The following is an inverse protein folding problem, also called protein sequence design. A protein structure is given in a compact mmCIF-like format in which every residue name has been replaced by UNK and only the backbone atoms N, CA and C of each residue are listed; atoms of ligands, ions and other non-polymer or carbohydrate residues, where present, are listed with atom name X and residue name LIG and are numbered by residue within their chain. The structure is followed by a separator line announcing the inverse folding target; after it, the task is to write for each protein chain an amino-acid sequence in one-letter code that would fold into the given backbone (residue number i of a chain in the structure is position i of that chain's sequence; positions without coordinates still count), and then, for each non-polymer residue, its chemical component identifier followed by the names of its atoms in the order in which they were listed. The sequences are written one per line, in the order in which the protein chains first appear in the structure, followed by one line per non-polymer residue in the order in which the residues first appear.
data_IF_963366351434
#
_entry.id   IF_963366351434
#
_cell.length_a   1.000
_cell.length_b   1.000
_cell.length_c   1.000
_cell.angle_alpha   90.00
_cell.angle_beta   90.00
_cell.angle_gamma   90.00
#
_symmetry.space_group_name_H-M   'P 1'
#
loop_
_entity.id
_entity.type
_entity.pdbx_description
1 polymer ?
#
# COMPACT_ATOMS: atom_id res chain seq x y z
N UNK A 1 -1.54 10.62 9.69
CA UNK A 1 -2.06 9.40 8.26
C UNK A 1 -0.86 8.97 7.70
N UNK A 2 -0.47 7.89 7.48
CA UNK A 2 0.87 7.34 6.99
C UNK A 2 0.12 6.10 5.10
N UNK A 3 -0.09 7.04 4.48
CA UNK A 3 -0.31 6.58 3.20
C UNK A 3 -0.58 7.53 2.46
N UNK A 4 -0.74 7.60 0.79
CA UNK A 4 -1.08 8.86 -0.03
C UNK A 4 0.72 9.33 -0.11
N UNK A 5 1.62 8.44 -0.03
CA UNK A 5 2.59 9.13 -0.01
C UNK A 5 2.83 9.30 -1.31
N UNK A 6 2.62 8.40 -2.31
CA UNK A 6 3.20 8.70 -3.54
C UNK A 6 1.67 8.58 -4.17
N UNK A 7 0.95 9.60 -5.02
CA UNK A 7 -0.50 8.97 -5.81
C UNK A 7 0.45 10.28 -7.59
N UNK A 8 -0.35 10.23 -8.12
CA UNK A 8 -0.15 10.89 -9.89
C UNK A 8 -0.24 11.90 -9.29
N UNK A 9 0.47 13.31 -9.89
CA UNK A 9 0.12 14.76 -9.73
C UNK A 9 0.81 14.77 -10.88
N UNK A 10 0.76 15.88 -12.00
CA UNK A 10 1.60 16.93 -12.87
C UNK A 10 3.05 17.42 -12.20
N UNK A 11 3.23 17.51 -10.63
CA UNK A 11 4.14 17.90 -10.16
C UNK A 11 5.09 16.40 -9.53
N UNK A 12 4.16 15.64 -9.59
CA UNK A 12 4.90 14.29 -9.20
C UNK A 12 4.87 13.13 -9.98
N UNK A 13 5.03 13.60 -11.70
CA UNK A 13 4.24 12.15 -12.64
C UNK A 13 5.19 11.30 -12.34
N UNK A 14 5.44 10.63 -11.14
CA UNK A 14 6.17 9.73 -11.85
C UNK A 14 5.62 8.24 -10.44
N UNK A 15 5.83 6.77 -10.64
CA UNK A 15 5.32 5.91 -9.63
C UNK A 15 6.14 5.60 -8.50
N UNK A 16 5.13 5.52 -7.20
CA UNK A 16 5.52 5.60 -5.95
C UNK A 16 4.58 4.74 -5.50
N UNK A 17 5.31 3.69 -4.20
CA UNK A 17 4.30 3.19 -3.02
C UNK A 17 3.40 4.04 -2.27
N UNK A 18 1.94 3.53 -2.29
CA UNK A 18 0.99 4.45 -1.38
C UNK A 18 1.93 4.17 -0.31
N UNK A 19 1.67 3.64 0.53
CA UNK A 19 2.14 3.32 1.70
C UNK A 19 3.29 2.52 2.23
N UNK A 20 4.50 2.74 1.97
CA UNK A 20 5.96 1.89 2.04
C UNK A 20 6.24 2.04 3.21
N UNK A 21 6.64 1.16 4.08
CA UNK A 21 7.07 0.76 5.61
C UNK A 21 8.18 1.59 5.84
N UNK A 22 8.97 1.23 4.54
CA UNK A 22 11.10 2.37 4.49
C UNK A 22 10.76 2.58 3.40
N UNK A 23 11.65 3.37 3.18
CA UNK A 23 11.69 3.51 1.62
C UNK A 23 12.59 3.00 0.70
N UNK A 24 12.41 2.98 -0.17
CA UNK A 24 12.91 2.46 -0.97
C UNK A 24 14.34 3.00 -1.45
N UNK A 25 15.12 2.12 -1.94
CA UNK A 25 17.01 2.15 -1.92
C UNK A 25 17.26 3.64 -2.76
N UNK A 26 16.75 3.86 -3.57
CA UNK A 26 16.76 5.10 -4.29
C UNK A 26 16.31 6.12 -4.14
N UNK A 27 15.49 6.49 -3.69
CA UNK A 27 14.77 7.51 -2.16
C UNK A 27 16.18 8.55 -1.88
N UNK A 28 16.28 9.84 -1.70
CA UNK A 28 16.64 10.53 -2.03
C UNK A 28 16.05 11.58 -0.92
N UNK A 29 16.73 12.54 -0.11
CA UNK A 29 16.39 13.51 0.73
C UNK A 29 15.14 13.86 1.15
N UNK A 30 14.04 14.53 0.47
CA UNK A 30 12.81 14.31 1.00
C UNK A 30 12.04 13.66 0.64
N UNK A 31 11.86 12.36 -0.43
CA UNK A 31 11.42 11.49 -0.81
C UNK A 31 11.53 10.07 -0.06
N UNK A 32 13.26 9.96 0.75
CA UNK A 32 13.67 8.78 1.93
C UNK A 32 12.91 9.47 2.49
N UNK A 33 11.50 10.12 3.16
CA UNK A 33 11.16 10.59 4.30
C UNK A 33 9.52 10.01 4.36
N UNK A 34 9.01 9.23 3.20
CA UNK A 34 7.65 9.58 2.46
C UNK A 34 7.04 8.56 3.07
N UNK A 35 7.77 8.10 4.26
CA UNK A 35 7.17 6.19 4.69
C UNK A 35 6.76 6.18 6.42
N UNK A 36 6.18 5.13 6.33
CA UNK A 36 5.46 4.79 7.67
C UNK A 36 6.25 4.99 8.79
N UNK A 37 7.84 4.19 8.67
CA UNK A 37 9.00 4.19 9.82
C UNK A 37 9.45 6.14 10.25
N UNK A 38 9.62 6.53 9.18
CA UNK A 38 10.09 7.66 9.36
C UNK A 38 9.10 8.89 9.96
N UNK A 39 8.06 8.64 9.42
CA UNK A 39 6.64 9.23 9.90
C UNK A 39 6.66 9.06 11.59
N UNK A 40 6.64 8.23 11.86
CA UNK A 40 6.38 7.30 13.23
C UNK A 40 7.29 7.80 13.81
N UNK A 41 8.48 8.28 13.74
CA UNK A 41 10.04 8.43 14.38
C UNK A 41 9.47 10.09 14.52
N UNK A 42 9.31 10.27 14.13
CA UNK A 42 9.37 12.24 13.01
C UNK A 42 7.98 12.44 14.69
N UNK A 43 7.73 11.68 14.96
CA UNK A 43 6.30 12.23 15.59
C UNK A 43 6.31 11.52 17.14
N UNK A 44 7.45 10.58 17.25
CA UNK A 44 7.66 10.33 18.67
C UNK A 44 8.83 10.88 19.12
N UNK A 45 9.56 11.35 18.15
CA UNK A 45 10.93 12.44 18.42
C UNK A 45 10.67 13.71 18.50
N UNK A 46 9.47 13.97 18.61
CA UNK A 46 8.36 15.43 18.61
C UNK A 46 7.80 15.36 20.05
N UNK A 47 7.89 13.83 20.62
CA UNK A 47 7.34 14.11 22.21
C UNK A 47 5.59 13.48 22.48
N UNK A 48 5.39 13.05 21.22
CA UNK A 48 4.54 12.33 20.91
C UNK A 48 4.64 11.11 21.63
N UNK A 49 3.69 10.29 22.65
CA UNK A 49 3.50 9.19 23.50
C UNK A 49 2.94 8.19 22.08
N UNK A 50 4.20 6.77 22.12
CA UNK A 50 4.26 6.00 21.43
C UNK A 50 2.81 5.36 21.52
N UNK A 51 2.22 5.11 22.75
CA UNK A 51 0.91 4.41 22.58
C UNK A 51 -0.78 5.38 22.65
N UNK A 52 0.12 6.73 22.68
CA UNK A 52 -1.48 7.05 21.61
C UNK A 52 -1.15 7.29 20.01
N UNK A 53 0.16 6.83 19.75
CA UNK A 53 0.19 7.12 18.31
C UNK A 53 -0.46 5.63 17.41
N UNK A 54 -1.73 6.24 16.58
CA UNK A 54 -2.23 5.01 16.19
C UNK A 54 -1.44 5.33 14.33
N UNK A 55 -1.24 4.35 13.90
CA UNK A 55 -0.76 4.05 12.25
C UNK A 55 -1.78 4.18 11.15
N UNK A 56 -1.82 4.84 10.32
CA UNK A 56 -2.94 4.59 9.16
C UNK A 56 -2.79 3.66 8.16
N UNK A 57 -3.59 2.16 8.07
CA UNK A 57 -2.97 1.32 7.19
C UNK A 57 -4.51 1.49 5.87
N UNK A 58 -3.49 1.52 4.73
CA UNK A 58 -4.93 1.50 3.79
C UNK A 58 -5.42 0.28 2.82
N UNK A 59 -6.79 0.58 2.68
CA UNK A 59 -6.95 -1.04 1.87
C UNK A 59 -7.56 -0.75 0.45
N UNK A 60 -6.82 0.89 0.29
CA UNK A 60 -7.08 1.15 -1.27
C UNK A 60 -5.52 1.20 -1.94
N UNK A 61 -5.39 0.85 -3.29
CA UNK A 61 -4.36 1.61 -4.08
C UNK A 61 -3.94 2.72 -5.05
N UNK A 62 -3.18 2.88 -5.14
CA UNK A 62 -3.03 4.04 -6.13
C UNK A 62 -2.72 3.74 -7.56
N UNK A 63 -2.69 4.37 -8.56
CA UNK A 63 -3.03 3.87 -9.58
C UNK A 63 -1.96 4.75 -10.69
N UNK A 64 -1.37 4.35 -11.70
CA UNK A 64 -0.39 5.49 -12.50
C UNK A 64 -0.51 4.71 -14.08
N UNK A 65 -0.94 5.44 -15.26
CA UNK A 65 -0.64 5.36 -16.43
C UNK A 65 1.20 5.53 -16.59
N UNK A 66 1.81 4.31 -17.23
CA UNK A 66 3.11 4.59 -17.18
C UNK A 66 3.74 5.16 -18.48
N UNK A 67 4.24 6.02 -19.00
CA UNK A 67 4.76 6.40 -20.03
C UNK A 67 5.82 5.90 -20.67
N UNK A 68 6.08 4.77 -20.45
CA UNK A 68 7.19 3.89 -20.97
C UNK A 68 6.68 2.18 -20.73
N UNK A 69 6.37 1.30 -21.57
CA UNK A 69 6.26 0.14 -20.79
C UNK A 69 7.45 -0.45 -20.23
N UNK A 70 8.70 -0.32 -21.01
CA UNK A 70 9.93 -0.44 -20.85
C UNK A 70 10.53 -0.30 -19.40
N UNK A 71 9.98 1.06 -19.01
CA UNK A 71 10.28 1.30 -17.72
C UNK A 71 8.84 1.70 -16.85
N UNK A 72 9.05 0.50 -15.97
CA UNK A 72 7.69 -0.16 -14.86
C UNK A 72 7.95 -0.21 -13.45
N UNK A 73 9.48 0.34 -12.94
CA UNK A 73 9.25 -0.06 -11.59
C UNK A 73 9.07 1.52 -11.23
N UNK A 74 9.54 1.36 -9.56
CA UNK A 74 9.42 2.58 -8.76
C UNK A 74 10.19 3.88 -9.71
N UNK A 75 9.67 5.09 -8.98
CA UNK A 75 10.24 6.35 -9.66
C UNK A 75 10.19 6.54 -11.13
N UNK A 76 9.51 5.76 -12.01
CA UNK A 76 8.90 5.33 -13.62
C UNK A 76 7.97 6.60 -13.72
N UNK A 77 8.37 7.31 -15.10
CA UNK A 77 7.24 8.33 -15.64
C UNK A 77 6.20 7.49 -15.58
N UNK A 78 4.98 8.78 -15.18
CA UNK A 78 3.65 8.28 -15.53
C UNK A 78 2.78 9.42 -16.15
N UNK A 79 2.02 9.21 -16.67
CA UNK A 79 1.18 10.44 -17.59
C UNK A 79 -0.21 10.49 -17.16
N UNK A 80 -0.22 9.89 -16.28
CA UNK A 80 -2.11 9.79 -16.12
C UNK A 80 -2.00 8.73 -14.62
N UNK A 81 -3.55 8.87 -14.07
CA UNK A 81 -4.25 7.89 -13.23
C UNK A 81 -4.07 6.51 -14.41
N UNK A 82 -3.62 4.95 -13.73
CA UNK A 82 -4.22 4.03 -14.49
C UNK A 82 -5.70 3.46 -14.44
N UNK A 83 -6.01 2.91 -15.67
CA UNK A 83 -7.25 2.29 -15.98
C UNK A 83 -8.14 1.95 -14.52
N UNK A 84 -7.48 1.44 -13.81
CA UNK A 84 -8.16 0.47 -12.78
C UNK A 84 -8.48 1.22 -11.53
N UNK A 85 -9.94 1.54 -11.33
CA UNK A 85 -10.71 2.42 -10.22
C UNK A 85 -11.22 3.46 -10.86
N UNK A 86 -10.80 4.49 -10.04
CA UNK A 86 -11.53 5.97 -10.12
C UNK A 86 -10.73 7.27 -9.85
N UNK A 87 -10.21 7.89 -10.96
CA UNK A 87 -9.14 8.85 -10.66
C UNK A 87 -7.80 8.54 -9.29
N UNK A 88 -7.30 7.44 -10.29
CA UNK A 88 -5.99 7.27 -9.58
C UNK A 88 -5.99 6.04 -8.10
N UNK A 89 -7.50 5.65 -7.98
CA UNK A 89 -7.48 4.87 -6.80
C UNK A 89 -8.22 3.89 -7.18
N UNK A 90 -7.98 2.89 -6.34
CA UNK A 90 -8.53 1.34 -6.73
C UNK A 90 -8.92 0.56 -5.32
N UNK A 91 -9.99 -0.28 -4.80
CA UNK A 91 -10.18 -0.43 -3.53
C UNK A 91 -10.03 -1.93 -4.03
N UNK A 92 -9.41 -2.85 -2.84
CA UNK A 92 -9.06 -3.77 -2.67
C UNK A 92 -9.63 -4.90 -4.09
N UNK A 93 -10.92 -4.74 -4.10
CA UNK A 93 -11.50 -6.29 -5.17
C UNK A 93 -11.08 -5.86 -6.65
N UNK A 94 -11.09 -4.33 -6.94
CA UNK A 94 -10.29 -3.90 -8.18
C UNK A 94 -8.66 -3.97 -7.72
N UNK A 95 -8.36 -4.02 -6.97
CA UNK A 95 -6.73 -4.60 -7.26
C UNK A 95 -6.77 -6.03 -7.28
N UNK A 96 -7.71 -6.80 -6.65
CA UNK A 96 -7.72 -8.61 -6.58
C UNK A 96 -8.27 -8.57 -8.37
N UNK A 97 -8.78 -7.97 -9.08
CA UNK A 97 -9.08 -7.84 -10.37
C UNK A 97 -8.17 -7.86 -11.32
N UNK A 98 -7.40 -6.66 -10.99
CA UNK A 98 -6.00 -6.45 -11.99
C UNK A 98 -4.96 -7.77 -11.88
N UNK A 99 -4.78 -8.35 -10.80
CA UNK A 99 -3.69 -9.39 -10.30
C UNK A 99 -4.37 -10.58 -11.27
N UNK A 100 -5.94 -10.76 -11.45
CA UNK A 100 -6.13 -11.96 -12.05
C UNK A 100 -5.91 -11.41 -13.65
N UNK A 101 -5.79 -10.57 -14.37
CA UNK A 101 -5.41 -10.40 -15.64
C UNK A 101 -4.46 -11.48 -16.19
N UNK A 102 -4.63 -11.87 -17.37
CA UNK A 102 -3.23 -12.01 -18.06
C UNK A 102 -2.13 -11.69 -18.04
N UNK A 103 -0.70 -11.83 -17.76
CA UNK A 103 0.42 -11.35 -17.97
C UNK A 103 0.86 -10.33 -16.65
N UNK A 104 0.02 -9.86 -15.90
CA UNK A 104 0.62 -9.17 -14.63
C UNK A 104 1.83 -9.37 -14.24
N UNK A 105 2.23 -8.48 -13.79
CA UNK A 105 3.86 -8.74 -13.28
C UNK A 105 3.63 -8.10 -11.46
N UNK A 106 3.70 -8.44 -11.00
CA UNK A 106 3.58 -8.42 -9.77
C UNK A 106 5.51 -8.06 -8.92
N UNK A 107 5.39 -7.51 -8.31
CA UNK A 107 6.54 -7.17 -7.90
C UNK A 107 6.88 -6.91 -5.89
N UNK A 108 7.26 -7.58 -4.94
CA UNK A 108 7.37 -7.22 -3.67
C UNK A 108 8.45 -6.37 -3.05
N UNK A 109 8.62 -5.28 -3.15
CA UNK A 109 9.57 -4.49 -2.72
C UNK A 109 9.87 -5.17 -1.05
N UNK A 110 10.77 -5.60 -0.88
CA UNK A 110 11.65 -6.28 0.21
C UNK A 110 12.21 -5.14 1.41
N UNK A 111 12.58 -4.22 0.47
CA UNK A 111 13.50 -3.10 1.75
C UNK A 111 12.09 -2.04 2.41
N UNK A 112 11.22 -1.77 1.56
CA UNK A 112 9.86 -1.33 1.36
C UNK A 112 8.83 -1.88 2.33
N UNK A 113 8.63 -3.17 2.27
CA UNK A 113 7.54 -4.05 2.64
C UNK A 113 6.34 -3.46 2.25
N UNK A 114 6.07 -3.25 0.54
CA UNK A 114 5.11 -3.20 0.28
C UNK A 114 4.85 -3.38 -1.51
N UNK A 115 4.17 -3.92 -1.80
CA UNK A 115 3.62 -4.64 -2.99
C UNK A 115 3.52 -3.62 -4.27
N UNK A 116 3.89 -3.47 -5.78
CA UNK A 116 2.75 -2.99 -6.23
C UNK A 116 3.21 -4.07 -7.86
N UNK A 117 1.89 -3.87 -9.00
CA UNK A 117 2.16 -4.47 -9.88
C UNK A 117 1.67 -3.85 -11.45
N UNK A 118 2.31 -4.69 -12.05
CA UNK A 118 2.31 -3.97 -13.56
C UNK A 118 1.65 -4.63 -14.96
N UNK A 119 0.86 -4.00 -15.71
CA UNK A 119 0.15 -4.83 -16.93
C UNK A 119 0.30 -3.84 -17.99
N UNK A 120 0.91 -3.92 -18.53
CA UNK A 120 1.44 -2.56 -20.41
C UNK A 120 1.15 -1.37 -19.40
N UNK A 121 0.22 -0.28 -19.84
CA UNK A 121 0.47 0.98 -19.25
C UNK A 121 0.11 0.85 -17.49
N UNK A 122 -0.73 0.12 -17.27
CA UNK A 122 -0.80 0.12 -16.07
C UNK A 122 -0.11 -0.21 -14.67
N UNK A 123 -0.11 0.27 -13.73
CA UNK A 123 0.47 0.60 -12.61
C UNK A 123 -0.19 0.61 -11.68
N UNK A 124 0.30 -0.24 -10.29
CA UNK A 124 -0.51 0.11 -8.90
C UNK A 124 0.37 -0.43 -8.26
N UNK A 125 -0.09 0.65 -7.21
CA UNK A 125 0.80 -0.17 -5.40
C UNK A 125 -0.40 0.02 -4.95
N UNK A 126 -0.43 -0.86 -4.04
CA UNK A 126 -1.46 -1.27 -2.96
C UNK A 126 -0.73 -2.24 -1.55
N UNK A 127 -1.69 -2.47 -0.99
CA UNK A 127 -1.56 -3.41 0.34
C UNK A 127 -1.93 -4.48 -0.06
N UNK A 128 -1.20 -5.28 0.47
CA UNK A 128 -1.76 -7.48 1.03
C UNK A 128 -1.81 -7.72 2.29
N UNK A 129 -2.51 -8.97 2.02
CA UNK A 129 -2.14 -9.66 3.62
C UNK A 129 -0.34 -9.66 4.40
N UNK A 130 0.72 -9.63 3.21
CA UNK A 130 1.95 -9.92 3.37
C UNK A 130 2.54 -8.57 3.95
N UNK A 131 2.27 -7.27 2.90
CA UNK A 131 2.58 -6.31 3.47
C UNK A 131 2.22 -5.70 4.80
N UNK A 132 0.68 -5.47 4.59
CA UNK A 132 0.15 -5.79 5.96
C UNK A 132 0.15 -6.32 7.62
N UNK A 133 1.08 -7.85 7.07
CA UNK A 133 1.54 -8.20 8.23
C UNK A 133 2.90 -7.63 8.71
N UNK A 134 3.94 -7.07 7.73
CA UNK A 134 5.53 -6.13 8.19
C UNK A 134 4.76 -5.08 8.93
N UNK A 135 3.63 -4.42 8.60
CA UNK A 135 3.31 -2.75 8.79
C UNK A 135 2.50 -3.49 10.41
N UNK A 136 1.53 -4.50 10.76
CA UNK A 136 1.41 -4.57 12.18
C UNK A 136 2.17 -5.35 13.29
N UNK A 137 3.70 -6.10 12.56
CA UNK A 137 4.46 -6.27 13.35
C UNK A 137 4.80 -5.11 13.72
N UNK A 138 5.18 -4.37 12.83
CA UNK A 138 6.10 -2.96 13.11
C UNK A 138 5.19 -1.98 14.38
N UNK A 139 4.00 -2.10 14.13
CA UNK A 139 3.00 -1.27 15.00
C UNK A 139 3.24 -1.96 16.71
N UNK A 140 3.12 -3.26 16.64
CA UNK A 140 3.80 -3.70 18.07
C UNK A 140 4.68 -4.21 18.54
N UNK A 141 6.08 -4.12 17.87
CA UNK A 141 7.60 -3.76 18.12
C UNK A 141 7.74 -2.24 18.61
N UNK A 142 7.03 -1.74 17.95
CA UNK A 142 7.49 0.32 18.28
C UNK A 142 6.90 0.57 19.11
N UNK A 143 5.68 -0.66 20.09
CA UNK A 143 4.83 -0.32 20.91
C UNK A 143 3.55 0.85 20.78
N UNK A 144 3.10 1.15 19.65
CA UNK A 144 2.42 1.65 19.30
C UNK A 144 0.76 1.79 20.08
N UNK A 145 -0.16 2.52 19.93
CA UNK A 145 -1.19 2.15 20.39
C UNK A 145 -2.36 1.24 19.87
N UNK A 146 -1.92 1.74 18.27
CA UNK A 146 -2.48 0.31 17.37
C UNK A 146 -2.52 1.10 15.68
N UNK A 147 -3.31 0.55 15.04
CA UNK A 147 -3.65 0.85 13.59
C UNK A 147 -5.52 1.32 13.21
N UNK A 148 -5.29 2.11 12.84
CA UNK A 148 -6.09 2.63 11.67
C UNK A 148 -6.36 2.04 10.47
N UNK A 149 -7.52 2.25 9.78
CA UNK A 149 -8.14 1.06 8.53
C UNK A 149 -8.52 2.19 7.89
N UNK A 150 -7.99 2.59 6.72
CA UNK A 150 -8.66 3.85 5.57
C UNK A 150 -8.82 2.75 4.33
N UNK A 151 -10.29 2.09 3.83
CA UNK A 151 -11.60 1.97 4.75
C UNK A 151 -12.45 0.84 4.83
N UNK A 152 -12.89 0.80 5.52
CA UNK A 152 -13.60 -1.05 5.51
C UNK A 152 -14.48 -0.98 4.16
N UNK A 153 -15.06 -0.27 3.55
CA UNK A 153 -15.74 -0.36 2.20
C UNK A 153 -14.77 -0.45 1.48
N UNK A 154 -13.16 -0.25 1.47
CA UNK A 154 -12.22 -0.19 0.26
C UNK A 154 -11.42 -1.87 0.71
N UNK A 155 -11.71 -1.99 1.27
CA UNK A 155 -11.32 -4.05 1.84
C UNK A 155 -12.23 -4.72 0.78
N UNK A 156 -12.21 -5.81 0.73
CA UNK A 156 -13.01 -6.98 0.14
C UNK A 156 -14.45 -7.19 0.88
N UNK A 157 -14.54 -6.54 1.71
CA UNK A 157 -16.04 -6.55 2.47
C UNK A 157 -17.39 -6.99 1.85
N UNK A 158 -16.90 -8.11 0.73
CA UNK A 158 -17.91 -8.76 -0.10
C UNK A 158 -17.83 -10.38 -0.46
N UNK A 159 -15.96 -10.19 -0.33
CA UNK A 159 -15.51 -11.93 -0.13
C UNK A 159 -15.12 -12.09 -1.89
N UNK A 160 -14.98 -10.95 -2.70
CA UNK A 160 -14.89 -11.47 -4.13
C UNK A 160 -13.69 -11.65 -5.08
N UNK A 161 -12.33 -11.41 -4.02
CA UNK A 161 -11.27 -11.60 -4.83
C UNK A 161 -10.84 -12.96 -4.33
N UNK A 162 -11.52 -13.97 -3.81
CA UNK A 162 -11.11 -15.30 -3.66
C UNK A 162 -11.63 -16.03 -5.08
N UNK A 163 -10.84 -17.02 -5.40
CA UNK A 163 -11.46 -18.40 -6.22
C UNK A 163 -12.63 -18.68 -5.73
N UNK A 164 -13.87 -18.86 -6.57
CA UNK A 164 -15.23 -19.26 -6.36
C UNK A 164 -14.75 -21.01 -5.11
N UNK A 165 -13.96 -21.84 -5.70
CA UNK A 165 -13.96 -22.90 -4.86
C UNK A 165 -13.45 -22.72 -3.29
N UNK A 166 -12.52 -21.46 -3.11
CA UNK A 166 -11.88 -21.15 -1.88
C UNK A 166 -12.83 -20.43 -1.05
N UNK A 167 -12.95 -20.48 0.35
CA UNK A 167 -14.11 -20.19 1.14
C UNK A 167 -13.74 -18.55 1.15
N UNK A 168 -14.80 -18.15 0.93
CA UNK A 168 -14.84 -16.00 0.66
C UNK A 168 -14.70 -15.97 2.18
N UNK A 169 -13.32 -14.96 2.23
CA UNK A 169 -12.76 -13.97 3.29
C UNK A 169 -13.92 -12.64 2.89
N UNK A 170 -14.59 -12.25 3.83
CA UNK A 170 -14.92 -10.99 3.74
C UNK A 170 -13.70 -10.38 4.79
N UNK A 171 -13.55 -8.81 4.15
CA UNK A 171 -12.10 -8.42 4.93
C UNK A 171 -10.81 -8.50 5.07
N UNK A 172 -10.21 -9.49 4.34
CA UNK A 172 -9.07 -10.03 4.26
C UNK A 172 -8.04 -9.20 4.73
N UNK A 173 -7.74 -7.77 4.06
CA UNK A 173 -6.65 -7.17 4.92
C UNK A 173 -6.53 -6.67 6.41
N UNK A 174 -7.96 -6.35 6.88
CA UNK A 174 -8.87 -6.21 8.02
C UNK A 174 -8.48 -7.08 9.22
N UNK A 175 -8.76 -8.12 8.60
CA UNK A 175 -8.44 -9.54 9.91
C UNK A 175 -7.37 -9.70 9.72
N UNK A 176 -6.61 -9.58 8.89
CA UNK A 176 -5.02 -9.34 8.84
C UNK A 176 -4.41 -9.14 9.76
N UNK A 177 -4.68 -7.99 9.68
CA UNK A 177 -4.23 -6.92 10.71
C UNK A 177 -4.68 -7.14 12.13
N UNK A 178 -5.69 -7.28 12.55
CA UNK A 178 -6.47 -8.08 13.62
C UNK A 178 -5.96 -9.32 14.10
N UNK A 179 -5.55 -10.33 13.24
CA UNK A 179 -4.85 -11.29 13.73
C UNK A 179 -3.50 -11.22 14.30
N UNK A 180 -2.01 -10.18 13.32
CA UNK A 180 -1.46 -10.23 14.59
C UNK A 180 -1.42 -9.66 15.07
N UNK A 181 -2.51 -8.52 15.71
CA UNK A 181 -2.36 -7.87 17.22
C UNK A 181 -3.04 -8.82 18.17
N UNK A 182 -3.57 -10.11 17.57
CA UNK A 182 -4.11 -11.02 18.90
C UNK A 182 -2.88 -11.97 19.01
N UNK A 183 -1.97 -12.37 18.21
CA UNK A 183 -0.82 -12.67 18.49
C UNK A 183 0.10 -12.65 19.45
N UNK A 184 0.23 -13.62 20.12
CA UNK A 184 1.05 -13.58 21.65
C UNK A 184 2.50 -12.97 21.11
#
# INVERSE_FOLDING_TARGET
MTYDYHFYTELTPFTGLNAPLYPDGNETGYLATLNINYTVNYWTDNGMAPDKLVVGLPTYAHTFELYNLNNNGLMAPARGYGSSGHSGFANYPEVCAFLARDRVRREFVYGARSPYAFHEWDWISFDDEISLTFKAEFIKHQKLAGAMILSLNADDHQGRCGEKEVKMVKFPLTNRVKEIFNEN
#
